data_IF_125254652291
#
_entry.id   IF_125254652291
#
_cell.length_a   1.000
_cell.length_b   1.000
_cell.length_c   1.000
_cell.angle_alpha   90.00
_cell.angle_beta   90.00
_cell.angle_gamma   90.00
#
_symmetry.space_group_name_H-M   'P 1'
#
loop_
_entity.id
_entity.type
_entity.pdbx_description
1 polymer ?
#
# COMPACT_ATOMS: atom_id res chain seq x y z
N UNK A 1 56.30 -29.09 -9.54
CA UNK A 1 55.29 -27.66 -10.41
C UNK A 1 54.03 -27.77 -10.10
N UNK A 2 53.40 -27.62 -9.48
CA UNK A 2 52.36 -27.95 -8.76
C UNK A 2 51.99 -25.88 -8.94
N UNK A 3 50.64 -26.71 -9.94
CA UNK A 3 49.57 -25.21 -10.58
C UNK A 3 48.57 -25.32 -9.44
N UNK A 4 48.00 -24.60 -7.62
CA UNK A 4 47.08 -24.46 -7.25
C UNK A 4 46.22 -23.78 -7.79
N UNK A 5 45.36 -23.90 -8.81
CA UNK A 5 44.04 -23.37 -8.75
C UNK A 5 42.84 -23.08 -8.41
N UNK A 6 42.86 -21.74 -7.41
CA UNK A 6 41.56 -21.49 -6.46
C UNK A 6 40.75 -20.80 -7.25
N UNK A 7 39.82 -22.21 -6.83
CA UNK A 7 38.70 -21.65 -7.23
C UNK A 7 37.72 -20.68 -6.58
N UNK A 8 37.68 -19.47 -6.59
CA UNK A 8 37.10 -18.40 -5.60
C UNK A 8 35.33 -18.96 -6.16
N UNK A 9 34.79 -19.46 -4.75
CA UNK A 9 33.37 -19.14 -5.49
C UNK A 9 32.77 -17.98 -5.46
N UNK A 10 32.45 -17.29 -7.03
CA UNK A 10 31.55 -16.08 -7.33
C UNK A 10 30.07 -16.28 -5.73
N UNK A 11 30.28 -16.02 -5.25
CA UNK A 11 29.24 -15.60 -4.42
C UNK A 11 28.29 -14.42 -5.14
N UNK A 12 27.49 -14.75 -6.16
CA UNK A 12 26.62 -13.57 -6.51
C UNK A 12 25.47 -13.18 -5.13
N UNK A 13 26.07 -12.80 -4.61
CA UNK A 13 25.12 -12.27 -3.67
C UNK A 13 23.56 -11.95 -4.14
N UNK A 14 22.55 -12.65 -4.13
CA UNK A 14 21.11 -12.20 -4.28
C UNK A 14 20.83 -10.97 -3.48
N UNK A 15 21.05 -10.29 -4.08
CA UNK A 15 20.51 -8.99 -3.58
C UNK A 15 19.00 -9.19 -3.11
N UNK A 16 18.64 -9.47 -1.91
CA UNK A 16 17.25 -9.31 -1.75
C UNK A 16 16.56 -7.85 -1.34
N UNK A 17 16.62 -7.52 -2.56
CA UNK A 17 15.99 -5.98 -2.77
C UNK A 17 14.48 -6.21 -3.38
N UNK A 18 13.24 -5.68 -3.04
CA UNK A 18 12.27 -6.08 -3.64
C UNK A 18 12.46 -5.20 -5.08
N UNK A 19 11.56 -6.06 -6.15
CA UNK A 19 10.84 -5.45 -7.33
C UNK A 19 9.98 -4.44 -6.93
N UNK A 20 10.49 -2.70 -7.09
CA UNK A 20 8.85 -2.48 -6.26
C UNK A 20 8.53 -1.76 -7.31
N UNK A 21 8.76 -1.73 -8.81
CA UNK A 21 7.83 -1.56 -9.83
C UNK A 21 6.94 -2.64 -10.17
N UNK A 22 7.53 -3.96 -10.27
CA UNK A 22 6.97 -4.83 -10.20
C UNK A 22 5.71 -5.36 -9.47
N UNK A 23 6.54 -4.62 -7.95
CA UNK A 23 5.30 -4.75 -6.99
C UNK A 23 3.80 -3.71 -7.04
N UNK A 24 4.60 -2.18 -6.70
CA UNK A 24 3.60 -1.16 -6.92
C UNK A 24 2.69 -0.70 -8.25
N UNK A 25 3.11 -1.53 -9.32
CA UNK A 25 2.72 -0.55 -10.63
C UNK A 25 2.07 -1.58 -11.57
N UNK A 26 1.25 -1.49 -12.60
CA UNK A 26 0.74 -2.08 -13.35
C UNK A 26 -0.46 -2.50 -12.97
N UNK A 27 -1.59 -2.43 -11.91
CA UNK A 27 -2.91 -2.51 -11.03
C UNK A 27 -3.19 -1.65 -11.10
N UNK A 28 -4.31 -2.53 -10.72
CA UNK A 28 -5.22 -0.96 -9.45
C UNK A 28 -5.55 -2.38 -8.16
N UNK A 29 -5.08 -1.58 -7.10
CA UNK A 29 -5.22 -2.01 -5.93
C UNK A 29 -6.10 -2.28 -5.59
N UNK A 30 -7.05 -3.13 -4.63
CA UNK A 30 -8.16 -2.61 -3.90
C UNK A 30 -8.15 -3.68 -2.45
N UNK A 31 -8.43 -2.29 -2.13
CA UNK A 31 -8.41 -2.36 -0.15
C UNK A 31 -9.33 -3.79 0.05
N UNK A 32 -8.58 -4.52 0.95
CA UNK A 32 -9.16 -6.04 1.44
C UNK A 32 -9.18 -6.02 3.33
N UNK A 33 -8.45 -5.18 3.55
CA UNK A 33 -8.69 -5.14 5.42
C UNK A 33 -7.94 -3.66 5.62
N UNK A 34 -8.39 -2.50 7.11
CA UNK A 34 -7.76 -2.18 7.43
C UNK A 34 -8.07 -2.48 9.28
N UNK A 35 -6.75 -2.66 9.50
CA UNK A 35 -6.84 -2.89 10.53
C UNK A 35 -5.19 -2.73 11.62
N UNK A 36 -4.86 -3.41 12.93
CA UNK A 36 -4.22 -2.93 13.84
C UNK A 36 -3.17 -3.62 13.55
N UNK A 37 -1.70 -3.36 13.52
CA UNK A 37 -0.69 -3.89 13.20
C UNK A 37 -0.54 -5.26 14.66
N UNK A 38 -0.55 -6.70 13.30
CA UNK A 38 -0.15 -7.68 14.02
C UNK A 38 -1.81 -8.18 14.56
N UNK A 39 -2.38 -7.38 14.05
CA UNK A 39 -4.44 -7.91 13.96
C UNK A 39 -4.61 -9.19 13.24
N UNK A 40 -5.38 -10.28 12.91
CA UNK A 40 -5.52 -11.28 11.98
C UNK A 40 -6.87 -10.55 11.78
N UNK A 41 -7.54 -9.35 12.50
CA UNK A 41 -9.14 -9.13 12.06
C UNK A 41 -8.74 -7.97 10.60
N UNK A 42 -9.84 -7.97 10.04
CA UNK A 42 -10.08 -7.23 8.77
C UNK A 42 -10.33 -6.08 8.88
N UNK A 43 -11.31 -5.49 10.15
CA UNK A 43 -10.88 -3.98 10.41
C UNK A 43 -10.65 -3.73 12.03
N UNK A 44 -10.18 -2.45 12.12
CA UNK A 44 -10.05 -2.42 13.34
C UNK A 44 -11.28 -2.17 14.40
N UNK A 45 -11.03 -2.43 15.70
CA UNK A 45 -12.16 -2.40 16.32
C UNK A 45 -13.07 -1.02 16.28
N UNK A 46 -14.01 -0.52 16.80
CA UNK A 46 -14.78 0.64 16.85
C UNK A 46 -14.84 1.54 15.82
N UNK A 47 -14.01 0.86 14.48
CA UNK A 47 -13.88 1.83 13.62
C UNK A 47 -15.42 2.40 12.82
N UNK A 48 -16.24 1.51 13.18
CA UNK A 48 -17.68 2.65 12.81
C UNK A 48 -18.63 2.74 14.16
N UNK A 49 -17.91 2.79 15.45
CA UNK A 49 -18.57 3.35 16.52
C UNK A 49 -19.84 1.70 17.03
N UNK A 50 -19.20 0.56 16.48
CA UNK A 50 -20.25 0.01 16.53
C UNK A 50 -21.82 -0.03 15.76
N UNK A 51 -21.48 0.72 15.23
CA UNK A 51 -22.85 1.31 14.31
C UNK A 51 -23.09 0.33 12.69
N UNK A 52 -23.71 -0.92 12.87
CA UNK A 52 -23.63 -1.96 12.07
C UNK A 52 -24.44 -1.35 11.08
N UNK A 53 -25.24 -0.01 10.93
CA UNK A 53 -25.77 0.03 9.43
C UNK A 53 -24.54 0.74 8.56
N UNK A 54 -23.84 1.54 9.46
CA UNK A 54 -22.83 2.57 8.83
C UNK A 54 -21.80 1.23 8.20
N UNK A 55 -21.34 0.47 9.29
CA UNK A 55 -20.42 -0.73 8.65
C UNK A 55 -21.19 -1.17 7.28
N UNK A 56 -22.59 -1.72 7.41
CA UNK A 56 -23.15 -2.58 6.23
C UNK A 56 -22.89 -1.53 5.11
N UNK A 57 -23.03 0.09 5.18
CA UNK A 57 -22.56 0.56 4.18
C UNK A 57 -21.36 1.06 3.77
N UNK A 58 -20.24 1.22 4.32
CA UNK A 58 -18.97 0.79 4.04
C UNK A 58 -18.57 -0.43 3.84
N UNK A 59 -19.65 -1.51 3.52
CA UNK A 59 -18.64 -2.90 3.15
C UNK A 59 -19.64 -2.92 2.27
N UNK A 60 -20.55 -2.81 1.75
CA UNK A 60 -21.64 -2.87 0.30
C UNK A 60 -20.46 -1.91 -0.43
N UNK A 61 -20.10 -0.24 -0.11
CA UNK A 61 -19.25 0.43 -1.39
C UNK A 61 -17.60 -0.71 -1.14
N UNK A 62 -17.57 -1.06 -0.18
CA UNK A 62 -15.69 -1.74 -0.30
C UNK A 62 -15.82 -2.90 -1.16
N UNK A 63 -17.33 -3.78 -1.01
CA UNK A 63 -17.21 -4.77 -1.87
C UNK A 63 -17.59 -5.10 -3.08
N UNK A 64 -19.26 -4.04 -3.69
CA UNK A 64 -19.86 -3.66 -4.38
C UNK A 64 -19.89 -2.14 -5.80
N UNK A 65 -18.75 -1.73 -5.32
CA UNK A 65 -18.41 -0.64 -6.07
C UNK A 65 -16.88 -1.07 -6.72
N UNK A 66 -16.45 -0.81 -7.78
CA UNK A 66 -15.57 -1.27 -8.08
C UNK A 66 -14.45 -0.14 -7.93
N UNK A 67 -14.61 1.33 -8.17
CA UNK A 67 -14.11 2.69 -8.31
C UNK A 67 -14.30 2.95 -6.72
N UNK A 68 -14.32 2.35 -5.66
CA UNK A 68 -14.05 3.03 -4.22
C UNK A 68 -12.76 2.05 -3.77
N UNK A 69 -12.17 2.62 -2.74
CA UNK A 69 -11.05 1.91 -1.90
C UNK A 69 -9.60 1.55 -3.06
N UNK A 70 -9.63 2.52 -3.59
CA UNK A 70 -8.54 1.61 -4.83
C UNK A 70 -7.43 2.98 -4.44
N UNK A 71 -6.53 2.07 -5.29
CA UNK A 71 -4.80 2.43 -5.63
C UNK A 71 -4.30 1.93 -6.82
N UNK A 72 -3.67 3.45 -7.82
CA UNK A 72 -2.88 2.87 -8.71
C UNK A 72 -1.74 3.49 -8.57
N UNK A 73 -0.57 2.77 -8.51
CA UNK A 73 0.73 3.49 -8.74
C UNK A 73 1.32 3.50 -9.95
N UNK A 74 1.75 4.30 -10.37
CA UNK A 74 3.02 4.53 -11.66
C UNK A 74 4.36 4.89 -11.64
N UNK A 75 5.07 4.57 -12.37
CA UNK A 75 5.91 5.08 -12.55
C UNK A 75 7.19 4.20 -12.88
N UNK A 76 8.60 4.12 -13.43
CA UNK A 76 9.50 3.73 -14.55
C UNK A 76 11.02 3.45 -12.93
N UNK A 77 11.71 1.80 -14.12
CA UNK A 77 12.53 2.59 -12.63
C UNK A 77 13.96 2.41 -14.51
N UNK A 78 15.12 3.67 -14.03
CA UNK A 78 16.05 3.74 -15.01
C UNK A 78 17.00 3.83 -14.22
N UNK A 79 17.64 3.05 -14.76
CA UNK A 79 19.17 2.92 -13.57
C UNK A 79 19.54 2.91 -12.66
N UNK A 80 18.21 2.32 -11.66
CA UNK A 80 18.27 1.61 -10.37
C UNK A 80 17.13 3.55 -9.75
N UNK A 81 16.87 4.14 -10.41
CA UNK A 81 15.89 5.17 -9.50
C UNK A 81 14.97 5.21 -10.63
N UNK A 82 13.94 5.30 -9.26
CA UNK A 82 12.43 5.62 -9.82
C UNK A 82 12.11 6.79 -10.75
N UNK A 83 11.54 6.58 -11.42
CA UNK A 83 11.29 7.76 -12.39
C UNK A 83 9.71 8.10 -12.34
N UNK A 84 9.12 9.28 -12.72
CA UNK A 84 7.80 9.31 -13.22
C UNK A 84 6.44 8.92 -12.29
N UNK A 85 6.99 8.62 -10.53
CA UNK A 85 5.87 8.14 -9.61
C UNK A 85 4.98 9.04 -9.35
N UNK A 86 3.43 8.31 -9.71
CA UNK A 86 2.47 9.25 -9.71
C UNK A 86 1.81 7.95 -8.54
N UNK A 87 0.46 8.39 -7.78
CA UNK A 87 -0.29 7.76 -6.96
C UNK A 87 -1.64 8.34 -7.22
N UNK A 88 -2.23 7.58 -7.64
CA UNK A 88 -4.14 7.57 -7.63
C UNK A 88 -4.42 7.09 -6.78
N UNK A 89 -5.64 7.50 -6.19
CA UNK A 89 -6.51 7.07 -5.25
C UNK A 89 -7.09 7.51 -4.77
N UNK A 90 -8.72 6.73 -4.83
CA UNK A 90 -10.04 6.79 -4.85
C UNK A 90 -10.75 6.15 -3.26
N UNK A 91 -11.72 7.10 -2.72
CA UNK A 91 -12.46 6.97 -1.73
C UNK A 91 -13.72 6.38 -1.96
N UNK A 92 -14.89 6.84 -1.63
CA UNK A 92 -16.24 6.98 -1.63
C UNK A 92 -16.44 8.61 -2.55
N UNK A 93 -15.81 9.54 -1.88
CA UNK A 93 -16.87 10.81 -2.26
C UNK A 93 -15.47 11.61 -2.47
N UNK A 94 -13.94 11.49 -2.29
CA UNK A 94 -12.83 11.99 -2.43
C UNK A 94 -11.71 11.02 -3.07
N UNK A 95 -10.76 11.62 -3.72
CA UNK A 95 -9.77 11.11 -4.53
C UNK A 95 -8.59 11.61 -3.90
N UNK A 96 -7.77 11.06 -3.94
CA UNK A 96 -5.97 11.40 -3.50
C UNK A 96 -5.32 10.96 -5.01
N UNK A 97 -4.39 12.50 -5.04
CA UNK A 97 -3.65 12.31 -5.87
C UNK A 97 -1.94 12.97 -5.48
N UNK A 98 -0.66 12.78 -6.18
CA UNK A 98 0.41 12.48 -5.67
C UNK A 98 1.16 11.92 -6.30
N UNK A 99 2.32 11.92 -5.37
CA UNK A 99 3.77 10.97 -5.71
C UNK A 99 4.15 9.99 -4.68
N UNK A 100 5.00 8.90 -5.17
CA UNK A 100 5.27 7.78 -4.09
C UNK A 100 6.88 7.78 -4.20
N UNK A 101 7.86 7.44 -3.43
CA UNK A 101 9.02 7.07 -3.18
C UNK A 101 8.65 5.53 -2.74
N UNK A 102 9.43 4.26 -2.97
CA UNK A 102 9.81 3.11 -2.19
C UNK A 102 11.25 3.01 -1.94
N UNK A 103 11.63 2.39 -1.41
CA UNK A 103 13.64 1.31 -1.08
C UNK A 103 12.79 0.08 -0.90
N UNK A 104 13.48 -0.38 -1.73
CA UNK A 104 13.30 -2.16 -2.01
C UNK A 104 13.97 -2.71 -1.00
N UNK A 105 15.13 -2.24 -0.75
CA UNK A 105 16.18 -2.80 0.27
C UNK A 105 15.49 -2.80 1.51
N UNK A 106 15.08 -1.51 1.98
CA UNK A 106 14.18 -1.64 3.66
C UNK A 106 12.96 -1.57 3.74
N UNK A 107 12.33 -1.66 2.76
CA UNK A 107 10.41 -1.64 2.86
C UNK A 107 10.20 -0.24 3.15
N UNK A 108 10.83 0.48 3.29
CA UNK A 108 10.21 2.45 3.32
C UNK A 108 9.28 2.70 1.71
N UNK A 109 8.31 3.23 2.62
CA UNK A 109 7.08 3.48 1.78
C UNK A 109 7.06 5.47 2.34
N UNK A 110 6.80 6.15 1.49
CA UNK A 110 6.86 7.29 1.36
C UNK A 110 5.90 7.96 0.49
N UNK A 111 4.17 8.53 0.82
CA UNK A 111 3.42 8.54 -0.07
C UNK A 111 2.71 10.42 -0.12
N UNK A 112 3.13 11.05 -0.81
CA UNK A 112 2.78 12.56 -0.79
C UNK A 112 1.84 12.68 -1.93
N UNK A 113 0.49 12.98 -1.06
CA UNK A 113 -0.75 13.00 -1.41
C UNK A 113 -1.84 14.53 -1.25
N UNK A 114 -2.53 15.03 -2.63
CA UNK A 114 -3.17 16.08 -1.69
C UNK A 114 -4.72 15.22 -2.31
N UNK A 115 -5.70 15.35 -1.57
CA UNK A 115 -7.59 15.16 -1.43
C UNK A 115 -7.86 16.38 -2.35
N UNK A 116 -8.80 15.33 -2.93
CA UNK A 116 -9.76 16.41 -3.97
C UNK A 116 -11.07 15.74 -3.47
N UNK A 117 -12.10 16.39 -4.16
CA UNK A 117 -13.71 15.64 -3.76
C UNK A 117 -14.23 16.33 -2.76
N UNK A 118 -15.28 15.84 -2.34
CA UNK A 118 -15.86 16.30 -1.67
C UNK A 118 -15.62 15.42 -0.11
N UNK A 119 -15.53 16.04 1.31
CA UNK A 119 -14.92 15.48 2.24
C UNK A 119 -15.91 13.70 2.42
N UNK A 120 -15.08 13.26 2.96
CA UNK A 120 -15.87 11.23 3.52
C UNK A 120 -16.51 11.81 4.82
N UNK A 121 -17.59 11.07 4.77
CA UNK A 121 -18.52 11.02 5.89
C UNK A 121 -18.61 9.37 6.32
N UNK A 122 -18.04 8.74 5.36
CA UNK A 122 -18.31 7.58 5.77
C UNK A 122 -16.92 6.72 6.65
N UNK A 123 -16.55 6.07 7.64
CA UNK A 123 -15.57 5.88 8.56
C UNK A 123 -14.44 5.17 7.95
N UNK A 124 -14.69 4.00 7.27
CA UNK A 124 -13.79 3.29 6.46
C UNK A 124 -13.00 4.41 5.70
N UNK A 125 -13.84 5.04 4.62
CA UNK A 125 -13.03 5.83 3.76
C UNK A 125 -12.44 7.27 4.27
N UNK A 126 -13.15 7.86 5.57
CA UNK A 126 -11.74 8.51 6.47
C UNK A 126 -10.69 8.04 6.86
N UNK A 127 -10.69 6.79 7.16
CA UNK A 127 -9.66 6.03 7.73
C UNK A 127 -8.61 5.89 6.26
N UNK A 128 -9.40 4.99 5.58
CA UNK A 128 -8.38 5.37 3.88
C UNK A 128 -7.86 6.13 3.56
N UNK A 129 -8.11 7.30 3.68
CA UNK A 129 -7.44 8.39 3.22
C UNK A 129 -6.79 9.25 3.84
N UNK A 130 -6.67 8.96 5.28
CA UNK A 130 -5.74 9.42 6.66
C UNK A 130 -4.51 8.69 6.80
N UNK A 131 -4.76 6.94 6.60
CA UNK A 131 -3.94 6.32 6.30
C UNK A 131 -2.71 6.37 5.08
N UNK A 132 -3.56 6.67 3.81
CA UNK A 132 -2.68 6.77 2.52
C UNK A 132 -1.35 8.69 3.20
N UNK A 133 -2.10 8.98 3.68
CA UNK A 133 -1.14 10.53 3.97
C UNK A 133 -0.43 10.36 5.14
N UNK A 134 -0.14 9.19 5.83
CA UNK A 134 0.71 8.69 7.12
C UNK A 134 0.98 7.67 6.96
N UNK A 135 1.49 6.93 5.26
CA UNK A 135 2.07 5.82 5.00
C UNK A 135 3.96 6.03 5.14
N UNK A 136 4.40 4.53 5.71
CA UNK A 136 5.75 5.14 6.25
C UNK A 136 6.44 3.55 5.85
N UNK A 137 5.93 2.52 5.12
CA UNK A 137 6.54 1.37 5.02
C UNK A 137 5.46 0.67 4.07
N UNK A 138 6.01 -0.71 3.73
CA UNK A 138 4.91 -1.24 2.79
C UNK A 138 5.80 -3.05 2.67
N UNK A 139 4.85 -3.92 2.98
CA UNK A 139 5.21 -5.18 2.75
C UNK A 139 4.34 -5.73 1.50
N UNK A 140 5.21 -6.92 0.58
CA UNK A 140 4.06 -7.42 0.01
C UNK A 140 4.90 -7.74 -1.90
N UNK A 141 4.05 -8.31 -2.31
CA UNK A 141 4.13 -8.86 -3.60
C UNK A 141 3.34 -8.57 -4.99
N UNK A 142 3.55 -8.83 -6.07
CA UNK A 142 2.75 -8.42 -6.79
C UNK A 142 0.87 -9.03 -6.87
N UNK A 143 0.64 -9.93 -5.77
CA UNK A 143 -0.53 -10.23 -5.81
C UNK A 143 -0.54 -9.59 -4.59
N UNK A 144 -0.23 -8.78 -3.41
CA UNK A 144 -0.75 -8.44 -1.99
C UNK A 144 0.02 -7.48 -1.89
N UNK A 145 -0.35 -6.24 -1.41
CA UNK A 145 0.36 -5.56 -0.63
C UNK A 145 0.23 -4.90 0.58
N UNK A 146 0.90 -4.72 2.03
CA UNK A 146 0.37 -4.29 3.14
C UNK A 146 1.21 -2.69 3.29
N UNK A 147 0.49 -1.85 3.43
CA UNK A 147 0.34 -0.39 4.24
C UNK A 147 0.71 0.03 5.44
N UNK A 148 1.72 0.33 5.79
CA UNK A 148 2.13 1.09 7.52
C UNK A 148 1.19 2.02 7.62
N UNK A 149 1.08 2.40 8.73
CA UNK A 149 1.14 3.62 8.66
C UNK A 149 0.68 4.30 10.19
N UNK A 150 0.71 5.17 10.37
CA UNK A 150 0.99 6.19 12.08
C UNK A 150 -0.76 6.57 12.02
N UNK A 151 -1.82 5.95 13.27
CA UNK A 151 -2.63 6.51 13.46
C UNK A 151 -2.46 7.51 15.19
N UNK A 152 -1.83 7.96 15.41
CA UNK A 152 -1.89 8.90 16.44
C UNK A 152 -0.41 7.68 17.33
N UNK A 153 -0.43 7.29 18.35
CA UNK A 153 0.57 6.10 18.71
C UNK A 153 0.04 4.92 18.34
N UNK A 154 -0.90 4.40 17.63
CA UNK A 154 -1.20 3.21 16.94
C UNK A 154 -0.60 3.18 15.42
N UNK A 155 0.02 2.06 15.48
CA UNK A 155 0.45 1.29 14.29
C UNK A 155 -0.64 0.57 13.56
N UNK A 156 -1.25 0.96 12.25
CA UNK A 156 -1.96 0.49 11.54
C UNK A 156 -1.39 0.01 10.57
N UNK A 157 -2.09 -1.10 9.66
CA UNK A 157 -2.15 -1.29 8.52
C UNK A 157 -2.94 -1.12 7.56
N UNK A 158 -3.16 -1.03 6.37
CA UNK A 158 -3.63 -1.38 5.07
C UNK A 158 -3.63 -2.37 4.24
N UNK A 159 -4.37 -3.95 4.05
CA UNK A 159 -3.87 -4.19 3.23
C UNK A 159 -4.68 -4.44 1.58
N UNK A 160 -4.40 -4.95 0.30
CA UNK A 160 -4.65 -4.36 -0.72
C UNK A 160 -3.97 -5.99 -1.38
N UNK A 161 -5.45 -6.09 -2.28
CA UNK A 161 -5.13 -7.52 -3.76
C UNK A 161 -5.65 -6.70 -4.55
N UNK A 162 -4.27 -7.23 -5.63
CA UNK A 162 -5.05 -6.74 -6.99
C UNK A 162 -6.38 -7.12 -7.48
N UNK A 163 -7.27 -5.71 -8.04
CA UNK A 163 -8.63 -5.87 -8.18
C UNK A 163 -8.19 -6.37 -10.31
N UNK A 164 -9.46 -7.73 -9.77
CA UNK A 164 -9.45 -8.42 -10.75
C UNK A 164 -10.58 -7.86 -12.13
#
# INVERSE_FOLDING_TARGET
MLLMFSLLPLLSGCDNEDDVIGIFTGKTWKLSRLTNKGSNAQFYPNLWNNNEQEMKKSLDKLYNQKNTFTLNFEGTELDGELMGTTVNGQGINSSVNGTWKANGASGSLSISVKVTGAAESDALAKAFISGLQNVYKYEGDANSLTLYFKDGPTTRVMGFTPQR
#
